data_IF_404103007573
#
_entry.id   IF_404103007573
#
_cell.length_a   1.000
_cell.length_b   1.000
_cell.length_c   1.000
_cell.angle_alpha   90.00
_cell.angle_beta   90.00
_cell.angle_gamma   90.00
#
_symmetry.space_group_name_H-M   'P 1'
#
loop_
_entity.id
_entity.type
_entity.pdbx_description
1 polymer ?
#
# COMPACT_ATOMS: atom_id res chain seq x y z
N UNK A 1 11.33 -6.54 8.87
CA UNK A 1 9.45 -6.15 9.83
C UNK A 1 9.74 -6.68 11.32
N UNK A 2 10.57 -7.85 11.77
CA UNK A 2 10.78 -8.64 13.36
C UNK A 2 11.05 -7.39 14.10
N UNK A 3 12.57 -6.97 13.74
CA UNK A 3 12.48 -5.57 14.45
C UNK A 3 11.84 -4.24 14.94
N UNK A 4 11.54 -4.16 13.83
CA UNK A 4 10.37 -2.82 14.16
C UNK A 4 8.82 -2.93 14.98
N UNK A 5 8.71 -4.75 15.10
CA UNK A 5 7.47 -5.05 15.68
C UNK A 5 8.31 -5.29 17.45
N UNK A 6 9.43 -5.83 17.74
CA UNK A 6 9.90 -5.98 18.74
C UNK A 6 10.11 -4.36 19.23
N UNK A 7 10.50 -3.31 18.85
CA UNK A 7 10.70 -2.29 19.23
C UNK A 7 8.62 -1.53 19.50
N UNK A 8 8.33 -1.59 18.83
CA UNK A 8 6.53 -0.93 18.65
C UNK A 8 6.00 -1.57 20.22
N UNK A 9 6.33 -2.97 20.46
CA UNK A 9 5.46 -3.69 21.82
C UNK A 9 6.34 -3.40 22.94
N UNK A 10 8.01 -3.27 23.13
CA UNK A 10 8.30 -2.42 24.40
C UNK A 10 7.56 -1.19 25.00
N UNK A 11 6.55 -0.44 23.73
CA UNK A 11 5.66 0.45 24.25
C UNK A 11 4.22 -0.26 25.49
N UNK A 12 4.41 0.36 26.00
CA UNK A 12 2.95 0.14 26.97
C UNK A 12 1.47 0.39 26.49
N UNK A 13 1.21 1.47 25.14
CA UNK A 13 0.29 1.31 24.65
C UNK A 13 -0.28 0.65 23.93
N UNK A 14 -1.19 0.29 23.63
CA UNK A 14 -2.27 -0.88 22.70
C UNK A 14 -2.03 -0.61 21.17
N UNK A 15 -1.72 -1.78 20.72
CA UNK A 15 -2.09 -0.92 19.26
C UNK A 15 -3.39 -1.53 18.51
N UNK A 16 -4.10 -0.97 17.68
CA UNK A 16 -5.35 -0.90 17.03
C UNK A 16 -4.84 -1.60 15.66
N UNK A 17 -5.59 -2.61 15.25
CA UNK A 17 -5.83 -3.25 14.25
C UNK A 17 -6.39 -2.26 13.12
N UNK A 18 -5.54 -1.87 11.84
CA UNK A 18 -5.97 -1.09 11.02
C UNK A 18 -7.07 -1.26 10.27
N UNK A 19 -7.91 -2.49 9.93
CA UNK A 19 -8.60 -3.05 9.47
C UNK A 19 -9.88 -2.86 9.62
N UNK A 20 -10.25 -3.87 11.61
CA UNK A 20 -11.52 -4.06 12.72
C UNK A 20 -11.31 -3.25 13.45
N UNK A 21 -10.10 -2.06 13.55
CA UNK A 21 -10.60 -1.28 14.97
C UNK A 21 -10.38 -1.76 16.12
N UNK A 22 -10.04 -3.15 16.48
CA UNK A 22 -9.78 -4.31 17.35
C UNK A 22 -8.48 -3.74 17.81
N UNK A 23 -8.29 -4.23 19.44
CA UNK A 23 -6.93 -3.96 19.90
C UNK A 23 -6.79 -5.31 19.60
N UNK A 24 -4.78 -5.39 19.15
CA UNK A 24 -4.41 -6.15 19.03
C UNK A 24 -3.69 -6.90 19.91
N UNK A 25 -3.26 -7.89 20.34
CA UNK A 25 -2.96 -8.84 21.69
C UNK A 25 -0.99 -8.57 21.21
N UNK A 26 -0.44 -8.87 22.26
CA UNK A 26 1.04 -8.97 22.26
C UNK A 26 1.55 -10.49 22.02
N UNK A 27 0.56 -11.28 22.26
CA UNK A 27 1.33 -12.41 21.91
C UNK A 27 1.99 -13.48 20.96
N UNK A 28 2.09 -12.40 19.78
CA UNK A 28 2.76 -13.03 18.32
C UNK A 28 2.14 -12.43 16.80
N UNK A 29 0.87 -12.51 17.02
CA UNK A 29 0.42 -12.95 16.39
C UNK A 29 -0.27 -11.29 15.45
N UNK A 30 0.32 -9.83 16.07
CA UNK A 30 0.67 -8.77 15.11
C UNK A 30 1.86 -8.74 14.13
N UNK A 31 0.78 -8.33 12.99
CA UNK A 31 2.54 -8.23 11.86
C UNK A 31 2.12 -6.82 11.20
N UNK A 32 3.03 -5.91 10.62
CA UNK A 32 2.76 -5.39 9.67
C UNK A 32 2.10 -6.02 8.08
N UNK A 33 1.41 -5.03 8.18
CA UNK A 33 0.72 -5.50 6.38
C UNK A 33 0.67 -4.05 5.43
N UNK A 34 0.79 -4.74 4.50
CA UNK A 34 1.41 -3.74 3.23
C UNK A 34 -0.34 -3.63 2.72
N UNK A 35 -1.01 -2.42 2.58
CA UNK A 35 -2.42 -2.06 1.87
C UNK A 35 -2.44 -2.78 0.65
N UNK A 36 -1.47 -1.78 0.03
CA UNK A 36 -1.21 -1.85 -1.63
C UNK A 36 0.07 -3.25 -1.62
N UNK A 37 -0.06 -4.29 -1.91
CA UNK A 37 0.55 -5.50 -1.73
C UNK A 37 2.13 -5.17 -2.14
N UNK A 38 3.62 -5.36 -2.03
CA UNK A 38 4.66 -5.10 -2.84
C UNK A 38 4.75 -5.81 -4.12
N UNK A 39 4.06 -6.78 -4.09
CA UNK A 39 4.10 -7.58 -5.94
C UNK A 39 3.21 -7.30 -6.71
N UNK A 40 2.13 -6.09 -5.62
CA UNK A 40 1.09 -5.18 -7.41
C UNK A 40 2.22 -4.12 -7.89
N UNK A 41 3.19 -3.48 -6.46
CA UNK A 41 3.70 -2.38 -7.00
C UNK A 41 4.89 -2.90 -7.65
N UNK A 42 5.41 -3.77 -7.92
CA UNK A 42 6.56 -4.46 -8.31
C UNK A 42 5.99 -4.78 -9.30
N UNK A 43 5.37 -5.30 -10.08
CA UNK A 43 4.37 -5.63 -11.09
C UNK A 43 3.89 -4.47 -11.75
N UNK A 44 3.58 -3.26 -11.43
CA UNK A 44 3.07 -1.93 -12.04
C UNK A 44 4.42 -1.34 -13.00
N UNK A 45 3.90 -1.44 -14.67
CA UNK A 45 4.94 -1.27 -15.64
C UNK A 45 4.82 0.11 -15.63
N UNK A 46 3.44 0.81 -14.71
CA UNK A 46 3.90 2.18 -14.76
C UNK A 46 5.12 2.96 -13.89
N UNK A 47 4.76 2.52 -12.73
CA UNK A 47 6.22 2.37 -11.42
C UNK A 47 6.96 1.69 -11.65
N UNK A 48 7.32 0.82 -12.68
CA UNK A 48 8.60 0.11 -12.99
C UNK A 48 9.29 1.04 -14.21
N UNK A 49 8.59 1.78 -15.03
CA UNK A 49 8.82 2.71 -15.97
C UNK A 49 9.51 3.88 -15.40
N UNK A 50 9.18 4.71 -14.60
CA UNK A 50 8.88 5.68 -13.99
C UNK A 50 9.94 5.92 -12.97
N UNK A 51 9.65 5.11 -11.82
CA UNK A 51 10.43 5.26 -10.45
C UNK A 51 11.69 3.81 -10.59
N UNK A 52 12.70 4.70 -10.42
CA UNK A 52 13.51 3.51 -10.27
C UNK A 52 12.99 2.32 -8.79
N UNK A 53 14.29 1.56 -8.68
CA UNK A 53 14.17 0.28 -7.56
C UNK A 53 14.06 1.10 -6.15
N UNK A 54 15.11 1.86 -6.03
CA UNK A 54 14.49 2.34 -4.39
C UNK A 54 13.47 3.41 -3.75
N UNK A 55 13.46 4.02 -4.86
CA UNK A 55 11.84 4.77 -4.74
C UNK A 55 10.04 3.73 -5.17
N UNK A 56 10.93 3.26 -5.70
CA UNK A 56 9.61 1.52 -5.44
C UNK A 56 9.59 1.03 -4.08
N UNK A 57 10.74 0.62 -3.62
CA UNK A 57 11.22 0.06 -2.48
C UNK A 57 10.66 0.80 -1.54
N UNK A 58 10.84 2.30 -1.29
CA UNK A 58 10.51 3.33 -0.75
C UNK A 58 8.40 3.51 -0.37
N UNK A 59 8.30 3.51 -1.70
CA UNK A 59 7.19 3.46 -1.71
C UNK A 59 5.92 2.01 -1.07
N UNK A 60 6.27 1.06 -1.64
CA UNK A 60 6.23 -0.18 -0.71
C UNK A 60 6.20 0.02 0.84
N UNK A 61 7.59 0.81 1.03
CA UNK A 61 7.88 1.07 2.59
C UNK A 61 7.15 2.12 3.31
N UNK A 62 6.41 2.59 2.60
CA UNK A 62 5.77 4.23 3.22
C UNK A 62 4.69 3.92 4.21
N UNK A 63 4.44 4.41 5.28
CA UNK A 63 3.60 4.49 6.00
C UNK A 63 1.98 4.51 5.88
N UNK A 64 1.88 5.42 4.65
CA UNK A 64 0.31 5.39 4.17
C UNK A 64 0.36 3.97 3.70
N UNK A 65 1.35 3.49 2.90
CA UNK A 65 1.18 1.90 2.96
C UNK A 65 1.14 0.68 3.64
N UNK A 66 0.87 1.17 5.04
CA UNK A 66 1.60 0.32 6.25
C UNK A 66 0.49 0.37 7.36
N UNK A 67 0.02 -0.71 7.56
CA UNK A 67 -1.06 -0.93 9.17
C UNK A 67 -0.57 -1.98 9.37
N UNK A 68 -0.83 -1.91 11.25
CA UNK A 68 -0.71 -3.21 11.90
C UNK A 68 -1.87 -3.86 11.65
N UNK A 69 -1.93 -5.35 11.61
CA UNK A 69 -3.33 -5.83 11.55
C UNK A 69 -2.50 -7.40 12.59
N UNK A 70 -3.66 -8.37 12.27
CA UNK A 70 -3.75 -9.82 12.70
C UNK A 70 -3.58 -10.45 11.82
N UNK A 71 -2.24 -11.27 12.18
CA UNK A 71 -1.65 -12.42 10.96
C UNK A 71 -2.30 -13.23 10.20
N UNK A 72 -3.62 -13.75 11.02
CA UNK A 72 -4.51 -14.48 10.23
C UNK A 72 -5.25 -13.95 8.81
N UNK A 73 -5.38 -12.41 9.39
CA UNK A 73 -5.90 -11.43 8.07
C UNK A 73 -4.88 -11.37 7.11
N UNK A 74 -3.72 -10.80 7.47
CA UNK A 74 -2.64 -10.96 6.65
C UNK A 74 -2.53 -11.72 5.75
N UNK A 75 -2.37 -12.77 6.00
CA UNK A 75 -2.50 -14.42 6.12
C UNK A 75 -3.35 -14.84 4.72
N UNK A 76 -4.56 -14.19 5.12
CA UNK A 76 -5.91 -14.49 4.31
C UNK A 76 -6.11 -13.77 2.93
N UNK A 77 -5.28 -12.14 3.22
CA UNK A 77 -5.87 -11.07 2.09
C UNK A 77 -4.07 -11.36 0.92
N UNK A 78 -2.76 -11.95 1.96
CA UNK A 78 -2.08 -12.12 0.48
C UNK A 78 -1.50 -11.15 -0.04
N UNK A 79 -1.49 -11.46 -1.67
CA UNK A 79 -1.14 -10.17 -2.58
C UNK A 79 -2.18 -9.53 -3.06
N UNK A 80 -3.59 -9.70 -2.88
CA UNK A 80 -4.98 -9.54 -3.37
C UNK A 80 -4.95 -8.23 -2.96
N UNK A 81 -5.47 -7.41 -4.04
CA UNK A 81 -6.03 -6.35 -3.30
C UNK A 81 -7.23 -6.32 -2.52
N UNK A 82 -7.15 -5.30 -1.55
CA UNK A 82 -7.86 -5.17 -0.30
C UNK A 82 -9.45 -5.36 -1.08
N UNK A 83 -10.06 -4.43 -2.12
CA UNK A 83 -11.27 -4.11 -2.10
C UNK A 83 -12.21 -5.48 -2.64
N UNK A 84 -11.06 -5.65 -3.15
CA UNK A 84 -11.69 -7.50 -3.67
C UNK A 84 -11.08 -8.35 -3.04
N UNK A 85 -10.80 -8.47 -2.07
CA UNK A 85 -10.17 -9.45 -0.69
C UNK A 85 -11.61 -9.26 0.18
N UNK A 86 -12.09 -7.97 0.13
CA UNK A 86 -12.96 -7.75 1.41
C UNK A 86 -14.47 -8.57 0.68
N UNK A 87 -14.83 -8.91 -0.46
CA UNK A 87 -15.93 -8.81 -0.91
C UNK A 87 -16.07 -10.47 -1.34
N UNK A 88 -14.84 -11.26 -1.64
CA UNK A 88 -14.49 -12.46 -1.81
C UNK A 88 -15.64 -13.27 -0.81
N UNK A 89 -16.02 -14.99 -0.75
CA UNK A 89 -16.10 -15.46 0.23
C UNK A 89 -14.88 -16.13 1.30
N UNK A 90 -15.17 -16.00 2.21
CA UNK A 90 -14.03 -16.07 2.95
C UNK A 90 -13.67 -18.32 2.65
N UNK A 91 -12.46 -18.44 2.79
CA UNK A 91 -12.05 -19.79 2.72
C UNK A 91 -12.27 -20.60 4.20
N UNK A 92 -13.12 -19.84 5.40
CA UNK A 92 -12.54 -20.24 6.46
C UNK A 92 -14.28 -20.32 6.92
N UNK A 93 -15.18 -19.74 6.15
CA UNK A 93 -16.79 -19.45 6.09
C UNK A 93 -17.30 -19.29 4.77
N UNK A 94 -17.54 -20.33 3.62
CA UNK A 94 -17.89 -20.05 2.98
C UNK A 94 -19.52 -18.95 2.32
N UNK A 95 -20.16 -18.92 3.70
CA UNK A 95 -21.13 -18.25 3.66
C UNK A 95 -21.58 -16.64 4.10
N UNK A 96 -19.66 -16.25 4.39
CA UNK A 96 -19.30 -15.13 4.16
C UNK A 96 -18.52 -14.88 3.82
N UNK A 97 -18.48 -12.98 3.17
CA UNK A 97 -17.40 -12.16 2.72
C UNK A 97 -16.33 -12.25 4.04
N UNK A 98 -14.63 -12.13 3.35
CA UNK A 98 -13.53 -11.90 4.36
C UNK A 98 -14.11 -10.76 5.01
N UNK A 99 -14.75 -9.99 4.62
CA UNK A 99 -14.62 -8.42 5.63
C UNK A 99 -15.84 -9.12 6.56
N UNK A 100 -16.86 -9.73 6.56
CA UNK A 100 -17.87 -10.64 7.31
C UNK A 100 -16.89 -11.14 8.73
N UNK A 101 -15.92 -12.10 8.00
CA UNK A 101 -15.49 -12.79 8.66
C UNK A 101 -14.96 -12.52 9.58
N UNK A 102 -13.83 -11.57 9.20
CA UNK A 102 -12.67 -10.96 9.65
C UNK A 102 -13.19 -9.67 10.75
N UNK A 103 -14.18 -9.32 10.61
CA UNK A 103 -15.22 -7.86 11.25
C UNK A 103 -14.29 -6.94 10.84
N UNK A 104 -14.28 -6.88 9.78
CA UNK A 104 -13.35 -5.41 8.64
C UNK A 104 -14.17 -4.75 9.08
N UNK A 105 -13.51 -3.19 9.28
CA UNK A 105 -14.52 -1.95 9.07
C UNK A 105 -14.03 -1.35 8.17
N UNK A 106 -15.04 -1.43 6.80
CA UNK A 106 -15.01 -1.39 5.59
C UNK A 106 -14.73 0.01 5.27
N UNK A 107 -14.89 0.78 6.30
CA UNK A 107 -15.10 2.26 5.94
C UNK A 107 -13.76 3.18 6.41
N UNK A 108 -12.90 2.02 7.70
CA UNK A 108 -11.63 2.52 7.54
C UNK A 108 -10.90 2.12 6.91
N UNK A 109 -10.90 0.57 6.24
CA UNK A 109 -9.83 0.14 5.46
C UNK A 109 -10.15 0.60 4.22
N UNK A 110 -11.45 0.96 3.94
CA UNK A 110 -11.12 1.84 2.50
C UNK A 110 -10.36 2.85 2.40
N UNK A 111 -10.62 3.93 3.49
CA UNK A 111 -10.30 4.92 3.98
C UNK A 111 -8.51 4.21 3.79
N UNK A 112 -7.90 3.71 4.55
CA UNK A 112 -6.61 3.27 4.39
C UNK A 112 -6.35 3.32 2.87
N UNK A 113 -7.09 2.27 1.86
CA UNK A 113 -6.80 1.95 0.95
C UNK A 113 -6.83 2.90 -0.08
N UNK A 114 -7.68 4.09 0.36
CA UNK A 114 -7.75 5.31 -0.79
C UNK A 114 -6.28 6.07 -0.18
N UNK A 115 -5.80 6.72 0.57
CA UNK A 115 -4.99 6.52 1.02
C UNK A 115 -3.84 6.54 0.53
N UNK A 116 -3.37 4.80 0.60
CA UNK A 116 -1.87 3.94 -0.16
C UNK A 116 -2.40 4.90 -1.60
N UNK A 117 -3.42 4.24 -2.09
CA UNK A 117 -3.61 4.49 -3.74
C UNK A 117 -3.01 6.19 -4.23
N UNK A 118 -3.39 7.26 -3.02
CA UNK A 118 -3.40 8.38 -3.15
C UNK A 118 -1.98 8.29 -3.35
N UNK A 119 -1.45 8.14 -2.61
CA UNK A 119 0.15 8.16 -2.49
C UNK A 119 1.06 7.50 -3.28
N UNK A 120 0.96 6.43 -3.69
CA UNK A 120 1.24 5.66 -4.96
C UNK A 120 0.65 6.62 -6.04
N UNK A 121 -0.14 6.96 -6.59
CA UNK A 121 -0.63 8.00 -7.67
C UNK A 121 0.23 9.33 -7.75
N UNK A 122 0.48 9.95 -6.71
CA UNK A 122 1.52 10.73 -6.27
C UNK A 122 2.58 10.65 -6.37
N UNK A 123 3.35 10.10 -6.18
CA UNK A 123 4.65 9.85 -6.42
C UNK A 123 4.71 9.33 -7.97
N UNK A 124 4.03 8.24 -8.77
CA UNK A 124 4.17 8.16 -10.45
C UNK A 124 3.84 9.75 -11.32
N UNK A 125 2.47 10.19 -10.88
CA UNK A 125 2.57 11.79 -11.38
C UNK A 125 3.66 12.66 -10.93
N UNK A 126 4.07 13.09 -10.35
CA UNK A 126 5.10 13.92 -10.16
C UNK A 126 6.32 13.21 -10.79
N UNK A 127 6.75 12.26 -11.11
CA UNK A 127 8.02 11.33 -11.77
C UNK A 127 7.57 11.72 -13.39
N UNK A 128 6.04 11.58 -14.08
CA UNK A 128 5.77 11.39 -15.04
C UNK A 128 5.52 12.84 -15.37
N UNK A 129 5.32 14.25 -14.40
CA UNK A 129 5.19 15.22 -15.00
C UNK A 129 6.56 16.20 -15.43
N UNK A 130 7.52 15.82 -14.24
CA UNK A 130 9.12 15.77 -14.41
C UNK A 130 9.54 16.07 -15.87
N UNK A 131 9.20 14.55 -16.11
CA UNK A 131 9.92 14.14 -17.34
C UNK A 131 9.33 14.99 -18.72
N UNK A 132 7.94 14.95 -18.55
CA UNK A 132 7.11 15.89 -19.65
C UNK A 132 7.51 17.08 -19.43
N UNK A 133 7.83 17.77 -18.30
CA UNK A 133 8.64 19.15 -18.60
C UNK A 133 9.96 19.21 -19.16
N UNK A 134 10.66 18.20 -18.68
CA UNK A 134 12.25 17.92 -19.65
C UNK A 134 11.85 17.71 -20.94
N UNK A 135 11.09 16.96 -21.25
CA UNK A 135 10.44 17.05 -23.00
C UNK A 135 10.45 18.12 -23.43
N UNK A 136 9.07 18.95 -22.81
CA UNK A 136 8.73 20.01 -23.29
C UNK A 136 10.13 21.09 -23.42
N UNK A 137 11.16 21.21 -22.86
CA UNK A 137 11.97 22.69 -22.61
C UNK A 137 13.26 21.89 -23.87
N UNK A 138 13.02 20.26 -23.99
CA UNK A 138 13.84 20.12 -25.25
C UNK A 138 13.04 20.71 -26.50
N UNK A 139 12.44 20.19 -26.67
CA UNK A 139 11.35 20.74 -27.70
C UNK A 139 11.57 22.16 -27.96
N UNK A 140 11.48 22.86 -27.13
CA UNK A 140 11.50 24.19 -27.38
C UNK A 140 13.00 24.80 -27.43
N UNK A 141 14.10 24.19 -27.49
CA UNK A 141 15.59 24.38 -27.98
C UNK A 141 15.64 23.56 -29.49
N UNK A 142 15.17 22.91 -29.45
CA UNK A 142 15.44 22.31 -30.97
C UNK A 142 14.36 22.96 -32.40
N UNK A 143 13.31 23.78 -31.21
CA UNK A 143 12.88 24.97 -32.65
C UNK A 143 13.18 26.09 -32.64
N UNK A 144 14.06 26.69 -31.65
CA UNK A 144 14.91 27.66 -31.26
C UNK A 144 16.33 27.42 -32.33
N UNK A 145 16.81 26.39 -32.33
CA UNK A 145 17.88 25.54 -33.33
C UNK A 145 17.55 25.78 -35.06
N UNK A 146 16.60 25.13 -35.31
CA UNK A 146 16.11 25.15 -36.39
C UNK A 146 15.22 26.70 -37.32
N UNK A 147 15.51 27.86 -37.26
CA UNK A 147 15.39 29.14 -37.37
C UNK A 147 16.40 29.38 -38.14
N UNK A 148 17.39 29.16 -37.79
CA UNK A 148 18.63 29.89 -38.27
C UNK A 148 19.16 29.01 -39.36
#
# INVERSE_FOLDING_TARGET
MQRARKERFKDEVPITDGYTNQTLERDGQSHIEHVISAKELHDDDWLRLYLDVDERKDLANSDNNKTWTNASLNKSKQDQDLIKWMETPSTNDETKTNAQYYKVDKEQAKELYSQARRERNKRLYNKVGKEVMVQCERFAEQKEETIH
#
